data_IF_061656625191
#
_entry.id   IF_061656625191
#
_cell.length_a   1.000
_cell.length_b   1.000
_cell.length_c   1.000
_cell.angle_alpha   90.00
_cell.angle_beta   90.00
_cell.angle_gamma   90.00
#
_symmetry.space_group_name_H-M   'P 1'
#
loop_
_entity.id
_entity.type
_entity.pdbx_description
1 polymer ?
#
# COMPACT_ATOMS: atom_id res chain seq x y z
N UNK A 1 3.44 -1.22 16.08
CA UNK A 1 2.27 -1.22 15.59
C UNK A 1 1.79 -0.14 14.74
N UNK A 2 1.90 0.58 14.13
CA UNK A 2 0.92 1.98 13.32
C UNK A 2 0.06 1.84 12.50
N UNK A 3 -1.24 2.38 12.74
CA UNK A 3 -1.91 2.35 11.75
C UNK A 3 -2.03 3.62 11.11
N UNK A 4 -1.85 3.73 9.70
CA UNK A 4 -1.48 5.14 8.56
C UNK A 4 -2.64 4.60 7.90
N UNK A 5 -2.62 5.63 6.72
CA UNK A 5 -2.95 5.64 5.51
C UNK A 5 -2.23 5.84 4.34
N UNK A 6 -2.06 4.57 2.87
CA UNK A 6 -1.41 4.53 2.02
C UNK A 6 -0.89 5.96 1.93
N UNK A 7 -1.81 6.94 1.33
CA UNK A 7 -1.04 8.12 0.87
C UNK A 7 -0.33 8.61 1.90
N UNK A 8 0.42 8.99 2.98
CA UNK A 8 1.31 8.74 4.27
C UNK A 8 2.24 8.26 4.07
N UNK A 9 2.55 7.16 2.91
CA UNK A 9 3.67 5.95 3.13
C UNK A 9 4.50 6.49 1.23
N UNK A 10 5.82 6.12 1.32
CA UNK A 10 6.63 6.36 0.20
C UNK A 10 7.07 5.29 -0.34
N UNK A 11 7.35 5.09 -1.62
CA UNK A 11 7.28 4.23 -2.36
C UNK A 11 8.66 3.73 -2.20
N UNK A 12 8.11 2.16 -1.77
CA UNK A 12 9.25 0.78 -1.30
C UNK A 12 8.68 0.97 -0.10
N UNK A 13 8.14 1.52 0.79
CA UNK A 13 7.65 1.22 2.19
C UNK A 13 6.56 -0.10 2.39
N UNK A 14 6.58 -0.71 3.31
CA UNK A 14 5.96 -2.12 3.53
C UNK A 14 4.86 -1.91 4.83
N UNK A 15 3.88 -2.17 4.23
CA UNK A 15 2.70 -2.21 4.86
C UNK A 15 2.20 -3.82 4.88
N UNK A 16 0.96 -3.62 6.24
CA UNK A 16 -0.16 -4.50 6.49
C UNK A 16 -1.33 -4.47 6.13
N UNK A 17 -1.97 -5.14 4.97
CA UNK A 17 -3.58 -4.63 4.77
C UNK A 17 -4.39 -6.24 4.85
N UNK A 18 -5.03 -6.56 5.96
CA UNK A 18 -6.11 -7.77 5.60
C UNK A 18 -4.78 -9.23 5.64
N UNK A 19 -3.99 -9.00 6.75
CA UNK A 19 -3.01 -9.94 7.10
C UNK A 19 -2.06 -10.42 5.99
N UNK A 20 -2.52 -9.43 5.26
CA UNK A 20 -1.37 -9.59 4.12
C UNK A 20 -0.30 -8.75 4.09
N UNK A 21 1.08 -8.79 3.12
CA UNK A 21 2.10 -7.51 3.16
C UNK A 21 2.22 -7.38 2.36
N UNK A 22 2.25 -5.85 1.63
CA UNK A 22 2.74 -5.38 0.70
C UNK A 22 3.33 -4.21 0.58
N UNK A 23 4.02 -3.98 -0.59
CA UNK A 23 4.96 -3.09 -1.05
C UNK A 23 4.27 -2.16 -1.63
N UNK A 24 4.59 -0.42 -1.19
CA UNK A 24 4.24 0.83 -1.65
C UNK A 24 4.79 0.44 -3.40
N UNK A 25 3.87 0.60 -4.61
CA UNK A 25 4.48 0.99 -5.88
C UNK A 25 4.58 2.70 -6.44
N UNK A 26 4.07 2.20 -6.99
CA UNK A 26 3.99 4.21 -7.99
C UNK A 26 2.29 4.76 -7.82
N UNK A 27 1.96 5.83 -8.02
CA UNK A 27 1.01 6.35 -7.67
C UNK A 27 0.61 6.12 -9.50
N UNK A 28 -0.73 5.54 -9.31
CA UNK A 28 -1.53 5.33 -10.96
C UNK A 28 -2.03 6.56 -10.93
N UNK A 29 -1.18 7.14 -12.15
CA UNK A 29 -1.72 8.39 -12.88
C UNK A 29 -3.12 7.89 -13.55
N UNK A 30 -4.20 9.30 -13.83
CA UNK A 30 -5.36 8.89 -14.33
C UNK A 30 -6.25 8.52 -13.42
N UNK A 31 -6.16 7.64 -12.37
CA UNK A 31 -6.65 7.28 -11.04
C UNK A 31 -7.09 8.28 -9.93
N UNK A 32 -8.26 8.37 -9.25
CA UNK A 32 -8.42 9.25 -8.36
C UNK A 32 -7.79 8.60 -7.29
N UNK A 33 -6.77 8.34 -6.66
CA UNK A 33 -6.15 8.63 -6.13
C UNK A 33 -5.46 6.91 -5.22
N UNK A 34 -5.15 5.94 -6.57
CA UNK A 34 -5.14 4.61 -6.47
C UNK A 34 -3.57 4.30 -6.23
N UNK A 35 -3.13 4.02 -5.63
CA UNK A 35 -1.28 3.31 -5.59
C UNK A 35 -1.37 1.90 -5.91
N UNK A 36 -0.42 1.39 -6.94
CA UNK A 36 0.06 0.29 -7.07
C UNK A 36 0.60 -0.09 -6.15
N UNK A 37 0.08 -1.61 -5.39
CA UNK A 37 0.40 -2.17 -4.35
C UNK A 37 0.87 -3.40 -4.87
N UNK A 38 2.05 -3.95 -4.20
CA UNK A 38 2.50 -5.27 -4.65
C UNK A 38 2.50 -6.86 -3.50
N UNK A 39 1.90 -7.27 -3.40
CA UNK A 39 1.74 -8.38 -2.46
C UNK A 39 3.48 -9.32 -2.60
N UNK A 40 4.22 -9.17 -1.33
CA UNK A 40 5.45 -9.06 -1.76
C UNK A 40 5.36 -11.04 -1.20
N UNK A 41 4.65 -11.19 -0.72
CA UNK A 41 4.29 -13.16 -1.01
C UNK A 41 3.54 -13.64 -2.02
N UNK A 42 2.90 -13.31 -2.88
CA UNK A 42 2.12 -13.65 -3.96
C UNK A 42 3.36 -12.91 -5.44
N UNK A 43 3.80 -11.98 -5.24
CA UNK A 43 4.20 -10.75 -6.29
C UNK A 43 3.15 -10.52 -6.87
N UNK A 44 2.05 -10.31 -6.81
CA UNK A 44 0.64 -10.12 -7.13
C UNK A 44 0.38 -8.68 -7.25
N UNK A 45 -0.33 -7.73 -8.27
CA UNK A 45 0.05 -6.23 -7.90
C UNK A 45 -1.69 -6.14 -8.14
N UNK A 46 -1.54 -5.08 -6.77
CA UNK A 46 -3.09 -4.55 -6.55
C UNK A 46 -3.56 -2.89 -6.59
N UNK A 47 -4.35 -2.38 -6.87
CA UNK A 47 -4.25 -0.95 -6.45
C UNK A 47 -5.35 -0.90 -5.42
N UNK A 48 -4.74 0.30 -4.39
CA UNK A 48 -5.68 0.63 -3.66
C UNK A 48 -5.73 2.05 -3.24
N UNK A 49 -6.70 2.11 -2.45
CA UNK A 49 -6.67 3.92 -2.30
C UNK A 49 -5.82 4.23 -1.59
N UNK A 50 -5.53 5.65 -1.52
CA UNK A 50 -4.52 6.17 -0.64
C UNK A 50 -5.10 7.00 0.88
N UNK A 51 -6.56 6.13 0.54
CA UNK A 51 -7.40 6.67 2.02
C UNK A 51 -7.44 5.17 2.87
N UNK A 52 -6.98 4.44 1.87
CA UNK A 52 -7.40 3.00 3.04
C UNK A 52 -6.38 3.14 4.63
N UNK A 53 -7.19 2.65 5.58
CA UNK A 53 -6.01 2.22 6.62
C UNK A 53 -5.60 1.41 6.34
N UNK A 54 -3.58 1.13 6.64
CA UNK A 54 -3.14 0.45 6.63
C UNK A 54 -2.27 0.21 8.25
N UNK A 55 -1.62 -0.99 8.40
CA UNK A 55 -0.56 -1.20 9.22
C UNK A 55 0.70 -1.22 9.16
N UNK A 56 1.50 -0.68 9.48
CA UNK A 56 2.88 -0.19 9.16
C UNK A 56 3.78 -0.60 10.43
N UNK A 57 4.94 -1.40 10.44
CA UNK A 57 5.79 -1.79 11.63
C UNK A 57 7.01 -0.46 11.80
N UNK A 58 7.23 -0.37 12.64
CA UNK A 58 8.05 0.77 13.15
C UNK A 58 9.38 0.18 13.88
#
# INVERSE_FOLDING_TARGET
>A
MRITQIGWLKHGDIFTFNGNKYKVGHVVDGTNGYVSCTNIETRKTKRLHIDLDVEVEE
#
